data_IF_856894850495
#
_entry.id   IF_856894850495
#
_cell.length_a   1.000
_cell.length_b   1.000
_cell.length_c   1.000
_cell.angle_alpha   90.00
_cell.angle_beta   90.00
_cell.angle_gamma   90.00
#
_symmetry.space_group_name_H-M   'P 1'
#
loop_
_entity.id
_entity.type
_entity.pdbx_description
1 polymer ?
#
# COMPACT_ATOMS: atom_id res chain seq x y z
N UNK A 1 -7.63 -24.97 13.33
CA UNK A 1 -6.86 -23.46 13.45
C UNK A 1 -7.30 -22.47 14.04
N UNK A 2 -6.73 -21.63 14.47
CA UNK A 2 -7.36 -21.12 15.08
C UNK A 2 -8.27 -19.89 13.68
N UNK A 3 -9.37 -19.81 14.54
CA UNK A 3 -10.68 -18.79 13.23
C UNK A 3 -10.04 -17.50 13.08
N UNK A 4 -8.95 -17.51 11.82
CA UNK A 4 -9.06 -16.65 11.07
C UNK A 4 -9.93 -15.40 10.98
N UNK A 5 -9.25 -14.42 11.53
CA UNK A 5 -10.78 -13.27 10.96
C UNK A 5 -10.11 -12.07 10.82
N UNK A 6 -10.70 -10.89 10.07
CA UNK A 6 -10.35 -9.88 9.62
C UNK A 6 -9.74 -8.77 10.88
N UNK A 7 -8.99 -7.97 10.87
CA UNK A 7 -7.90 -7.76 11.89
C UNK A 7 -7.09 -8.40 12.64
N UNK A 8 -7.30 -9.93 12.54
CA UNK A 8 -6.03 -10.59 13.32
C UNK A 8 -4.86 -10.76 12.15
N UNK A 9 -3.92 -10.96 13.71
CA UNK A 9 -2.23 -11.16 13.00
C UNK A 9 -2.36 -12.45 12.66
N UNK A 10 -1.36 -12.74 11.44
CA UNK A 10 -0.61 -14.44 11.25
C UNK A 10 0.73 -14.24 10.65
N UNK A 11 1.12 -15.00 11.38
CA UNK A 11 2.98 -14.80 11.11
C UNK A 11 3.22 -16.29 9.94
N UNK A 12 3.48 -15.46 8.89
CA UNK A 12 4.05 -15.87 7.41
C UNK A 12 5.05 -15.59 6.93
N UNK A 13 6.14 -16.30 6.91
CA UNK A 13 7.57 -16.03 5.69
C UNK A 13 8.43 -15.42 6.97
N UNK A 14 8.17 -15.28 8.15
CA UNK A 14 9.32 -14.46 9.25
C UNK A 14 8.14 -13.26 9.26
N UNK A 15 7.55 -12.66 9.01
CA UNK A 15 6.77 -11.00 8.94
C UNK A 15 5.19 -11.64 9.81
N UNK A 16 4.96 -10.79 10.05
CA UNK A 16 3.54 -10.66 11.03
C UNK A 16 3.10 -9.71 10.01
N UNK A 17 1.72 -10.67 9.36
CA UNK A 17 0.68 -9.86 8.81
C UNK A 17 -0.40 -9.59 9.44
N UNK A 18 -1.44 -8.46 8.88
CA UNK A 18 -2.70 -8.22 9.33
C UNK A 18 -3.69 -9.04 7.96
N UNK A 19 -4.87 -9.65 8.59
CA UNK A 19 -6.05 -10.02 7.59
C UNK A 19 -6.45 -8.94 7.61
N UNK A 20 -6.82 -8.23 6.44
CA UNK A 20 -7.79 -7.55 5.67
C UNK A 20 -9.10 -7.59 5.37
N UNK A 21 -9.10 -9.07 4.50
CA UNK A 21 -10.24 -9.22 3.92
C UNK A 21 -10.71 -10.91 4.05
N UNK A 22 -11.63 -11.00 3.97
CA UNK A 22 -11.61 -12.76 3.60
C UNK A 22 -12.54 -12.76 3.05
N UNK A 23 -12.05 -14.17 1.84
CA UNK A 23 -12.87 -14.69 0.67
C UNK A 23 -13.04 -15.85 1.04
N UNK A 24 -13.84 -16.86 0.91
CA UNK A 24 -13.66 -18.09 0.91
C UNK A 24 -12.50 -18.90 1.65
N UNK A 25 -11.47 -19.23 0.91
CA UNK A 25 -10.42 -20.16 1.08
C UNK A 25 -9.07 -19.54 1.22
N UNK A 26 -9.11 -18.16 0.83
CA UNK A 26 -8.38 -16.76 1.00
C UNK A 26 -8.54 -15.79 1.80
N UNK A 27 -7.42 -14.83 2.08
CA UNK A 27 -7.47 -14.30 2.87
C UNK A 27 -6.46 -13.04 2.04
N UNK A 28 -6.85 -11.61 2.16
CA UNK A 28 -5.72 -10.61 1.73
C UNK A 28 -5.53 -10.28 2.95
N UNK A 29 -4.01 -10.09 3.13
CA UNK A 29 -2.81 -9.57 3.89
C UNK A 29 -1.91 -8.72 3.89
N UNK A 30 -1.79 -7.82 4.77
CA UNK A 30 -0.85 -6.83 4.87
C UNK A 30 0.24 -6.85 5.46
N UNK A 31 1.49 -6.69 5.39
CA UNK A 31 2.52 -6.85 6.68
C UNK A 31 2.25 -5.66 7.81
N UNK A 32 1.78 -6.02 9.47
CA UNK A 32 1.53 -5.60 10.27
C UNK A 32 1.97 -3.98 10.28
N UNK A 33 3.65 -3.88 10.01
CA UNK A 33 4.55 -3.34 9.86
C UNK A 33 5.41 -2.96 9.02
N UNK A 34 5.90 -1.53 8.59
CA UNK A 34 6.62 -1.54 7.42
C UNK A 34 7.89 -2.89 7.49
N UNK A 35 8.14 -3.27 6.50
CA UNK A 35 9.17 -4.24 6.73
C UNK A 35 10.69 -3.57 6.01
N UNK A 36 10.80 -2.47 5.05
CA UNK A 36 11.76 -1.68 5.11
C UNK A 36 11.39 -0.70 4.10
N UNK A 37 12.66 0.81 4.29
CA UNK A 37 12.39 1.78 3.67
C UNK A 37 12.86 1.69 2.04
N UNK A 38 12.19 2.00 1.06
CA UNK A 38 12.23 2.28 -0.40
C UNK A 38 12.38 3.11 -1.29
N UNK A 39 12.98 3.77 -2.01
CA UNK A 39 11.85 4.86 -3.17
C UNK A 39 10.72 3.78 -4.08
N UNK A 40 10.22 4.79 -4.50
CA UNK A 40 8.99 4.52 -5.29
C UNK A 40 9.86 3.90 -6.91
N UNK A 41 10.54 4.76 -7.03
CA UNK A 41 11.25 4.44 -8.21
C UNK A 41 12.54 5.23 -8.27
N UNK A 42 13.41 4.03 -8.94
CA UNK A 42 15.25 4.28 -9.29
C UNK A 42 15.41 5.84 -9.62
N UNK A 43 14.42 6.40 -9.97
CA UNK A 43 14.96 7.74 -10.94
C UNK A 43 13.88 8.94 -11.01
N UNK A 44 13.72 9.98 -10.86
CA UNK A 44 13.32 11.39 -10.69
C UNK A 44 12.60 11.52 -12.14
N UNK A 45 11.70 10.78 -12.40
CA UNK A 45 10.35 11.25 -13.66
C UNK A 45 9.18 10.44 -13.79
N UNK A 46 8.49 10.77 -14.56
CA UNK A 46 7.00 10.51 -14.87
C UNK A 46 6.50 9.17 -14.76
N UNK A 47 5.98 8.16 -13.93
CA UNK A 47 5.82 7.02 -13.55
C UNK A 47 4.92 6.56 -13.33
N UNK A 48 4.79 4.97 -13.52
CA UNK A 48 3.43 4.29 -13.14
C UNK A 48 3.32 3.18 -12.47
N UNK A 49 2.53 2.20 -11.28
CA UNK A 49 2.92 1.05 -10.91
C UNK A 49 3.19 0.41 -11.67
N UNK A 50 2.56 0.29 -13.04
CA UNK A 50 2.70 -1.05 -14.06
C UNK A 50 4.18 -1.20 -14.08
N UNK A 51 5.41 0.28 -14.27
CA UNK A 51 6.66 0.72 -14.81
C UNK A 51 7.43 0.55 -13.58
N UNK A 52 7.40 0.87 -11.93
CA UNK A 52 8.23 1.35 -11.42
C UNK A 52 9.14 0.65 -10.79
N UNK A 53 10.06 0.78 -10.04
CA UNK A 53 11.22 -0.27 -9.68
C UNK A 53 10.93 -0.84 -7.92
N UNK A 54 9.98 0.04 -7.34
CA UNK A 54 9.25 -0.99 -6.38
C UNK A 54 8.30 -2.27 -6.55
N UNK A 55 7.43 -2.06 -7.32
CA UNK A 55 6.78 -3.17 -8.22
C UNK A 55 7.53 -4.02 -8.52
N UNK A 56 8.62 -4.30 -9.28
CA UNK A 56 9.91 -5.03 -9.60
C UNK A 56 10.35 -5.99 -8.52
N UNK A 57 11.02 -4.97 -7.90
CA UNK A 57 11.32 -5.55 -6.36
C UNK A 57 9.96 -6.28 -5.73
N UNK A 58 9.04 -5.87 -5.41
CA UNK A 58 7.80 -6.78 -4.95
C UNK A 58 8.13 -8.34 -5.23
N UNK A 59 7.63 -8.16 -6.85
CA UNK A 59 7.10 -9.46 -7.74
C UNK A 59 8.98 -9.92 -8.00
N UNK A 60 9.85 -9.76 -7.83
CA UNK A 60 11.13 -10.34 -8.08
C UNK A 60 12.29 -10.52 -6.94
N UNK A 61 13.07 -9.70 -6.53
CA UNK A 61 13.71 -10.02 -5.37
C UNK A 61 12.85 -10.40 -3.61
N UNK A 62 12.11 -9.49 -3.62
CA UNK A 62 11.04 -10.27 -2.47
C UNK A 62 10.44 -11.32 -2.63
N UNK A 63 9.71 -11.35 -3.46
CA UNK A 63 8.69 -12.71 -3.59
C UNK A 63 9.76 -13.71 -4.26
N UNK A 64 10.75 -13.88 -4.52
CA UNK A 64 12.12 -14.94 -4.58
C UNK A 64 12.67 -15.21 -3.08
N UNK A 65 12.18 -14.79 -2.06
CA UNK A 65 12.72 -15.33 -0.69
C UNK A 65 11.58 -16.04 -0.08
N UNK A 66 10.87 -16.39 -1.03
CA UNK A 66 9.32 -17.50 -0.31
C UNK A 66 10.12 -18.85 -1.35
N UNK A 67 10.20 -19.70 -0.77
CA UNK A 67 10.27 -21.26 -1.35
C UNK A 67 8.93 -21.66 -1.80
N UNK A 68 9.05 -22.45 -2.55
CA UNK A 68 8.01 -22.85 -3.74
C UNK A 68 6.50 -23.48 -3.20
N UNK A 69 6.46 -24.04 -1.50
CA UNK A 69 5.44 -24.28 -0.86
C UNK A 69 4.99 -22.73 -0.23
N UNK A 70 5.60 -21.73 -0.21
CA UNK A 70 5.46 -20.40 -0.48
C UNK A 70 4.62 -20.04 -1.07
N UNK A 71 5.24 -20.23 -2.87
CA UNK A 71 4.48 -19.28 -3.44
C UNK A 71 3.33 -20.11 -4.21
N UNK A 72 3.05 -21.46 -3.75
CA UNK A 72 2.27 -21.85 -4.06
C UNK A 72 0.86 -21.58 -3.39
N UNK A 73 1.05 -20.90 -2.90
CA UNK A 73 -0.08 -20.20 -1.67
C UNK A 73 -0.71 -18.81 -1.68
N UNK A 74 0.98 -18.30 -2.25
CA UNK A 74 0.39 -17.08 -2.86
C UNK A 74 -0.89 -16.74 -4.08
N UNK A 75 -1.60 -15.89 -4.19
CA UNK A 75 -2.07 -15.92 -5.47
C UNK A 75 -1.81 -14.73 -5.69
N UNK A 76 -1.62 -14.87 -7.38
CA UNK A 76 -1.59 -14.13 -8.25
C UNK A 76 -2.79 -13.21 -8.40
N UNK A 77 -3.08 -11.74 -8.47
CA UNK A 77 -4.28 -11.22 -8.91
C UNK A 77 -3.95 -9.81 -10.12
N UNK A 78 -5.20 -9.61 -10.47
CA UNK A 78 -5.35 -8.33 -11.55
C UNK A 78 -5.45 -6.53 -10.67
N UNK A 79 -4.78 -5.96 -10.26
CA UNK A 79 -4.35 -4.76 -9.83
C UNK A 79 -5.37 -3.77 -10.73
N UNK A 80 -5.94 -3.10 -10.44
CA UNK A 80 -6.61 -2.23 -11.12
C UNK A 80 -5.96 -0.73 -10.98
N UNK A 81 -5.33 -0.36 -11.74
CA UNK A 81 -4.41 0.65 -11.45
C UNK A 81 -5.29 2.26 -11.64
N UNK A 82 -6.40 2.27 -11.21
CA UNK A 82 -6.90 3.78 -11.51
C UNK A 82 -6.49 4.97 -11.00
N UNK A 83 -7.00 5.97 -11.77
CA UNK A 83 -6.21 7.01 -11.91
C UNK A 83 -6.71 7.48 -10.89
N UNK A 84 -5.95 9.20 -10.16
CA UNK A 84 -6.08 9.38 -9.02
C UNK A 84 -7.59 10.65 -9.16
N UNK A 85 -8.24 10.09 -7.92
CA UNK A 85 -9.66 10.85 -8.07
C UNK A 85 -9.73 12.15 -7.68
N UNK A 86 -8.80 12.87 -7.65
CA UNK A 86 -8.82 14.09 -6.94
C UNK A 86 -8.28 15.08 -8.32
N UNK A 87 -7.07 14.36 -9.09
CA UNK A 87 -6.38 14.99 -9.86
C UNK A 87 -6.24 14.80 -11.13
N UNK A 88 -7.25 13.20 -11.77
CA UNK A 88 -7.06 12.63 -12.74
C UNK A 88 -5.60 12.07 -13.42
N UNK A 89 -4.55 12.19 -12.23
CA UNK A 89 -3.30 11.91 -12.79
C UNK A 89 -3.72 10.34 -13.43
N UNK A 90 -3.01 9.89 -14.81
CA UNK A 90 -2.88 8.59 -14.90
C UNK A 90 -2.01 7.23 -14.38
N UNK A 91 -3.08 6.40 -13.25
CA UNK A 91 -2.49 5.19 -13.11
C UNK A 91 -1.70 4.18 -13.60
N UNK A 92 -2.15 4.55 -15.01
CA UNK A 92 -1.08 3.39 -15.80
C UNK A 92 -1.77 2.37 -15.85
N UNK A 93 -1.39 1.06 -16.62
CA UNK A 93 -1.53 -0.03 -17.42
C UNK A 93 -2.54 -0.83 -15.77
N UNK A 94 -3.56 -1.74 -16.15
CA UNK A 94 -3.58 -3.18 -14.92
C UNK A 94 -2.47 -3.88 -14.77
N UNK A 95 -2.14 -4.60 -13.52
CA UNK A 95 -1.37 -5.39 -13.36
C UNK A 95 -1.46 -6.56 -12.87
N UNK A 96 -0.46 -7.65 -13.34
CA UNK A 96 -1.06 -9.17 -12.50
C UNK A 96 0.37 -8.61 -11.34
N UNK A 97 -0.39 -9.21 -10.35
CA UNK A 97 0.78 -8.76 -9.12
C UNK A 97 0.50 -10.00 -7.60
N UNK A 98 1.55 -10.89 -7.45
CA UNK A 98 1.62 -11.91 -6.72
C UNK A 98 2.11 -10.91 -5.34
N UNK A 99 2.63 -9.98 -5.20
CA UNK A 99 2.60 -9.08 -4.06
C UNK A 99 2.64 -7.43 -4.46
N UNK A 100 2.04 -6.78 -3.89
CA UNK A 100 1.49 -5.55 -4.30
C UNK A 100 1.63 -4.54 -3.25
N UNK A 101 1.21 -3.29 -3.48
CA UNK A 101 1.07 -2.34 -2.64
C UNK A 101 -0.71 -1.81 -2.27
N UNK A 102 -1.28 -1.73 -1.83
CA UNK A 102 -2.67 -1.00 -1.51
C UNK A 102 -2.82 0.33 -2.14
N UNK A 103 -3.97 0.56 -3.00
CA UNK A 103 -3.96 1.87 -3.40
C UNK A 103 -5.42 2.71 -2.72
N UNK A 104 -5.45 4.15 -3.16
CA UNK A 104 -6.56 4.70 -2.75
C UNK A 104 -7.93 4.29 -1.85
N UNK A 105 -8.49 3.79 -3.17
CA UNK A 105 -9.68 2.89 -2.94
C UNK A 105 -9.54 1.82 -1.89
N UNK A 106 -8.59 1.08 -1.81
CA UNK A 106 -8.47 -0.07 -1.27
C UNK A 106 -8.51 0.32 0.17
N UNK A 107 -7.26 1.72 0.83
CA UNK A 107 -7.13 2.32 1.81
C UNK A 107 -8.55 2.78 2.87
N UNK A 108 -9.28 3.91 1.76
CA UNK A 108 -10.14 4.98 1.94
C UNK A 108 -11.31 3.97 2.16
N UNK A 109 -12.25 2.89 0.85
CA UNK A 109 -13.16 2.14 0.86
C UNK A 109 -13.70 1.23 1.58
N UNK A 110 -12.39 0.26 1.66
CA UNK A 110 -12.55 -0.73 1.91
C UNK A 110 -11.92 -1.64 2.94
N UNK A 111 -10.47 -1.48 3.14
CA UNK A 111 -10.31 -2.50 4.26
C UNK A 111 -9.81 -1.80 5.29
N UNK A 112 -9.90 -0.31 5.54
CA UNK A 112 -9.27 -0.05 6.79
C UNK A 112 -10.70 0.93 7.94
N UNK A 113 -12.01 0.63 7.44
CA UNK A 113 -13.48 0.96 7.46
C UNK A 113 -13.58 1.57 6.08
N UNK A 114 -15.30 2.22 5.82
CA UNK A 114 -15.17 3.01 4.58
C UNK A 114 -15.64 4.51 5.45
N UNK A 115 -14.50 5.35 4.38
CA UNK A 115 -14.61 6.58 4.43
C UNK A 115 -14.31 7.06 2.55
N UNK A 116 -15.25 6.60 1.57
CA UNK A 116 -15.75 6.91 0.36
C UNK A 116 -16.72 8.36 0.27
N UNK A 117 -17.45 8.44 1.05
CA UNK A 117 -18.11 9.53 0.92
C UNK A 117 -16.78 11.21 1.14
N UNK A 118 -15.91 10.92 1.59
CA UNK A 118 -14.84 12.01 2.32
C UNK A 118 -14.26 11.82 1.23
N UNK A 119 -13.67 10.76 0.12
CA UNK A 119 -13.09 10.76 -0.93
C UNK A 119 -13.72 11.18 -2.07
N UNK A 120 -15.34 10.81 -2.51
CA UNK A 120 -16.13 11.74 -3.66
C UNK A 120 -15.93 12.97 -3.16
N UNK A 121 -16.62 13.53 -1.97
CA UNK A 121 -16.86 14.89 -1.55
C UNK A 121 -15.56 15.72 -0.66
N UNK A 122 -14.93 15.78 -1.83
CA UNK A 122 -13.70 16.46 -1.68
C UNK A 122 -13.60 18.05 -1.29
N UNK A 123 -13.61 18.53 -0.41
CA UNK A 123 -13.58 20.10 0.13
C UNK A 123 -12.90 20.75 -0.82
N UNK A 124 -13.50 22.35 -0.88
CA UNK A 124 -12.66 23.05 -1.76
C UNK A 124 -11.16 23.31 -0.71
N UNK A 125 -11.79 23.53 0.48
CA UNK A 125 -10.51 23.56 1.49
C UNK A 125 -9.42 22.58 1.29
N UNK A 126 -9.44 21.02 0.77
CA UNK A 126 -8.75 20.17 0.72
C UNK A 126 -7.57 19.74 0.23
N UNK A 127 -6.72 20.44 -0.11
CA UNK A 127 -5.67 20.56 -1.31
C UNK A 127 -4.29 19.54 -0.63
N UNK A 128 -4.31 18.97 0.52
CA UNK A 128 -3.06 18.22 0.81
C UNK A 128 -3.75 17.23 1.58
N UNK A 129 -4.32 16.94 2.46
CA UNK A 129 -4.34 15.64 3.03
C UNK A 129 -6.14 15.11 2.91
N UNK A 130 -6.21 13.73 2.80
CA UNK A 130 -7.48 13.25 3.20
C UNK A 130 -7.77 13.37 4.33
N UNK A 131 -8.66 13.79 4.76
CA UNK A 131 -9.74 14.18 6.32
C UNK A 131 -8.52 14.15 7.18
N UNK A 132 -8.22 15.04 7.79
CA UNK A 132 -7.26 14.97 9.33
C UNK A 132 -8.21 13.87 10.12
N UNK A 133 -9.86 14.46 9.77
CA UNK A 133 -10.29 13.93 11.41
C UNK A 133 -11.19 12.49 10.88
N UNK A 134 -10.57 12.18 9.64
CA UNK A 134 -11.04 10.99 9.60
C UNK A 134 -11.25 9.39 10.38
N UNK A 135 -11.50 9.07 11.27
CA UNK A 135 -12.56 8.06 11.83
C UNK A 135 -11.33 6.87 12.16
N UNK A 136 -11.36 6.76 10.61
CA UNK A 136 -10.21 5.57 10.28
C UNK A 136 -9.24 5.82 10.01
N UNK A 137 -8.58 6.79 10.53
CA UNK A 137 -7.30 7.08 10.25
C UNK A 137 -6.17 6.26 10.93
N UNK A 138 -6.45 6.12 12.21
CA UNK A 138 -5.78 5.24 13.50
C UNK A 138 -6.09 3.62 12.97
N UNK A 139 -6.62 3.28 12.27
CA UNK A 139 -6.41 1.67 11.75
C UNK A 139 -5.21 1.56 10.63
N UNK A 140 -4.87 2.78 10.08
CA UNK A 140 -4.26 2.56 8.69
C UNK A 140 -2.34 2.73 9.42
N UNK A 141 -2.59 3.28 10.36
CA UNK A 141 -1.19 3.71 11.13
C UNK A 141 -0.13 2.54 11.05
N UNK A 142 1.21 2.56 10.39
CA UNK A 142 1.89 1.61 10.54
C UNK A 142 3.60 2.06 10.80
N UNK A 143 4.31 0.95 11.87
CA UNK A 143 5.36 1.36 12.38
C UNK A 143 6.84 0.74 11.63
N UNK A 144 8.07 1.83 11.87
CA UNK A 144 9.30 1.20 11.29
C UNK A 144 9.92 1.37 12.23
N UNK A 145 10.32 0.12 13.21
CA UNK A 145 11.58 0.25 14.25
C UNK A 145 11.38 0.64 15.41
N UNK A 146 9.56 0.46 15.47
CA UNK A 146 8.97 0.63 16.44
C UNK A 146 8.15 2.26 16.34
N UNK A 147 8.61 3.35 15.25
CA UNK A 147 7.73 4.11 15.33
C UNK A 147 7.03 4.54 14.11
N UNK A 148 5.75 5.28 14.50
CA UNK A 148 4.60 5.42 13.69
C UNK A 148 5.32 6.24 12.59
N UNK A 149 5.09 5.51 11.22
CA UNK A 149 6.23 5.75 9.79
C UNK A 149 5.27 5.88 8.45
N UNK A 150 5.56 6.48 7.62
CA UNK A 150 4.50 6.71 6.28
C UNK A 150 4.66 5.84 5.59
N UNK A 151 3.97 5.26 4.82
CA UNK A 151 3.71 3.70 3.33
C UNK A 151 3.47 4.23 2.54
N UNK A 152 3.77 3.88 0.92
CA UNK A 152 3.47 3.99 -0.01
C UNK A 152 2.27 3.31 -0.52
N UNK A 153 1.71 3.96 -1.10
CA UNK A 153 0.29 3.60 -2.01
C UNK A 153 0.80 3.55 -3.46
N UNK A 154 0.04 2.21 -4.29
CA UNK A 154 0.64 1.84 -5.44
C UNK A 154 0.02 3.36 -6.44
N UNK A 155 -1.13 3.78 -5.88
CA UNK A 155 -1.87 4.86 -6.85
C UNK A 155 -0.73 5.97 -6.56
N UNK A 156 -1.02 7.34 -7.98
CA UNK A 156 -0.27 8.20 -8.69
C UNK A 156 -1.03 9.09 -7.57
N UNK A 157 0.26 10.21 -7.06
CA UNK A 157 -0.21 11.14 -6.33
C UNK A 157 -0.90 12.61 -7.47
N UNK A 158 -0.52 13.86 -7.37
CA UNK A 158 -0.87 15.08 -8.44
C UNK A 158 -0.42 15.11 -9.73
N UNK A 159 0.65 14.27 -9.50
CA UNK A 159 1.27 13.81 -11.07
C UNK A 159 2.38 12.76 -11.49
N UNK A 160 2.66 12.31 -11.89
CA UNK A 160 3.22 11.12 -12.30
C UNK A 160 4.80 11.05 -11.51
N UNK A 161 5.14 12.26 -10.89
CA UNK A 161 6.82 12.30 -10.64
C UNK A 161 5.84 12.41 -9.57
N UNK A 162 5.39 12.07 -8.20
CA UNK A 162 4.58 11.31 -7.17
C UNK A 162 3.57 10.16 -7.01
N UNK A 163 3.76 10.04 -5.81
CA UNK A 163 2.76 8.85 -4.85
C UNK A 163 1.88 8.94 -4.30
N UNK A 164 0.38 8.56 -4.05
CA UNK A 164 -0.05 8.35 -2.53
C UNK A 164 0.58 7.62 -1.85
N UNK A 165 0.88 8.38 -0.50
CA UNK A 165 0.87 7.63 0.59
C UNK A 165 -0.34 7.54 2.07
N UNK A 166 0.49 6.84 3.44
CA UNK A 166 0.06 7.10 4.34
C UNK A 166 0.67 7.35 4.98
N UNK A 167 0.17 8.67 6.16
CA UNK A 167 1.44 9.44 6.69
C UNK A 167 1.51 8.91 8.13
N UNK A 168 2.86 8.84 8.88
CA UNK A 168 2.87 8.64 10.30
C UNK A 168 2.50 9.64 11.33
N UNK A 169 3.07 10.84 10.87
CA UNK A 169 2.00 12.00 11.95
C UNK A 169 1.55 13.25 11.08
N UNK A 170 -0.06 13.81 10.72
CA UNK A 170 -0.80 13.18 11.90
C UNK A 170 -1.08 11.63 11.14
N UNK A 171 -0.98 10.50 12.21
CA UNK A 171 -1.11 9.54 12.09
C UNK A 171 -2.32 8.65 11.00
N UNK A 172 -1.89 8.06 10.01
CA UNK A 172 -2.93 7.23 8.88
C UNK A 172 -3.81 8.04 8.22
N UNK A 173 -3.33 9.40 7.80
CA UNK A 173 -4.02 10.91 6.73
C UNK A 173 -3.44 10.11 5.84
N UNK A 174 -4.34 10.00 4.73
CA UNK A 174 -3.51 9.75 3.16
C UNK A 174 -3.59 11.08 2.83
N UNK A 175 -2.02 10.48 2.36
CA UNK A 175 -1.47 11.46 1.64
C UNK A 175 -1.82 11.78 0.00
N UNK A 176 -2.97 12.20 -1.32
CA UNK A 176 -3.60 11.76 -2.22
C UNK A 176 -2.44 12.29 -3.27
N UNK A 177 -1.95 13.85 -2.49
CA UNK A 177 -1.34 14.70 -3.58
C UNK A 177 -0.11 14.27 -3.92
N UNK A 178 0.93 14.18 -2.89
CA UNK A 178 2.63 14.48 -3.15
C UNK A 178 3.39 13.64 -1.74
N UNK A 179 4.01 12.61 -2.65
CA UNK A 179 5.20 11.94 -2.04
C UNK A 179 6.14 12.08 -3.08
N UNK A 180 7.49 12.47 -3.48
CA UNK A 180 8.80 12.34 -4.53
C UNK A 180 8.76 10.66 -4.67
N UNK A 181 8.69 10.51 -6.13
CA UNK A 181 9.02 8.81 -6.17
C UNK A 181 10.13 8.70 -6.27
N UNK A 182 11.32 9.42 -6.15
CA UNK A 182 12.47 9.53 -5.82
C UNK A 182 12.81 10.74 -5.12
N UNK A 183 14.40 10.37 -4.60
CA UNK A 183 14.60 11.54 -3.45
C UNK A 183 15.99 11.50 -3.70
N UNK A 184 16.60 12.57 -4.42
CA UNK A 184 17.89 12.61 -5.41
C UNK A 184 19.09 13.00 -4.10
N UNK A 185 18.96 13.73 -2.89
CA UNK A 185 19.88 14.57 -2.58
C UNK A 185 19.21 14.79 -1.00
N UNK A 186 18.44 13.78 -0.31
CA UNK A 186 18.01 13.26 1.37
C UNK A 186 18.53 12.01 1.25
N UNK A 187 19.37 11.56 2.71
CA UNK A 187 19.79 10.44 2.65
C UNK A 187 18.49 9.30 2.84
N UNK A 188 18.85 8.59 3.08
CA UNK A 188 17.68 7.24 3.22
C UNK A 188 17.30 7.47 4.26
N UNK A 189 16.76 8.56 5.05
CA UNK A 189 15.73 8.77 5.98
C UNK A 189 14.67 9.43 5.33
N UNK A 190 14.43 9.22 4.39
CA UNK A 190 13.20 9.89 3.02
C UNK A 190 12.74 8.77 2.45
N UNK A 191 12.94 7.60 2.74
CA UNK A 191 12.43 6.91 1.41
C UNK A 191 11.06 5.95 2.51
N UNK A 192 10.41 5.72 1.68
CA UNK A 192 8.74 5.79 2.14
C UNK A 192 8.47 4.07 2.46
N UNK A 193 7.90 4.15 3.54
CA UNK A 193 7.77 2.65 4.07
C UNK A 193 7.28 1.51 2.89
N UNK A 194 7.75 0.57 2.88
CA UNK A 194 7.38 -0.60 2.07
C UNK A 194 6.21 -1.42 3.13
N UNK A 195 5.34 -1.47 2.73
CA UNK A 195 3.85 -2.20 3.25
C UNK A 195 3.41 -3.39 1.88
N UNK A 196 3.85 -4.31 2.11
CA UNK A 196 3.74 -5.44 1.02
C UNK A 196 1.98 -5.71 1.34
N UNK A 197 1.35 -5.97 0.61
CA UNK A 197 -0.10 -6.84 0.51
C UNK A 197 0.02 -8.03 -0.72
N UNK A 198 -1.04 -9.26 0.35
CA UNK A 198 -1.07 -10.63 -0.57
C UNK A 198 -2.06 -11.22 -0.64
N UNK A 199 -2.83 -11.74 -1.76
CA UNK A 199 -3.85 -12.46 -1.41
C UNK A 199 -3.03 -14.15 -1.28
N UNK A 200 -3.50 -14.62 0.18
CA UNK A 200 -2.93 -16.11 0.57
C UNK A 200 -4.33 -16.77 0.88
N UNK A 201 -3.73 -17.96 0.73
CA UNK A 201 -4.97 -19.37 0.33
C UNK A 201 -4.48 -19.66 1.82
N UNK A 202 -5.65 -20.06 2.57
CA UNK A 202 -5.71 -20.55 3.91
C UNK A 202 -5.31 -21.88 4.30
N UNK A 203 -5.51 -22.70 3.25
CA UNK A 203 -5.29 -24.31 2.94
C UNK A 203 -4.06 -24.36 2.33
N UNK A 204 -3.32 -25.66 2.02
CA UNK A 204 -2.48 -26.20 1.01
C UNK A 204 -3.23 -26.76 0.27
#
# INVERSE_FOLDING_TARGET
>A
MEDIKIGSSLSFRGYNWRVLYIEDNAALIITEDIIEQRPYHDDYKDITWAECGLRKYLNGEFYDKFNDTDKSRIIEVTNKNLDNPWYGTKGGDDTKDSIFLLGIEDVVCRYFGDSSEKLQNRSKKQNYWFQRKDENNNKRIAKFMGYDYWWWLRSPGRINRVAAYVHGNPGGCVGINRNSVFFRSFGAQRDGGVRPALWLKLEL
#
